data_IF_849092696987
#
_entry.id   IF_849092696987
#
_cell.length_a   1.000
_cell.length_b   1.000
_cell.length_c   1.000
_cell.angle_alpha   90.00
_cell.angle_beta   90.00
_cell.angle_gamma   90.00
#
_symmetry.space_group_name_H-M   'P 1'
#
loop_
_entity.id
_entity.type
_entity.pdbx_description
1 polymer ?
#
# COMPACT_ATOMS: atom_id res chain seq x y z
N UNK A 1 70.46 -2.87 -0.29
CA UNK A 1 70.29 -3.10 0.85
C UNK A 1 69.16 -3.63 1.52
N UNK A 2 69.23 -4.78 1.28
CA UNK A 2 68.16 -6.02 1.93
C UNK A 2 67.34 -5.66 3.58
N UNK A 3 66.01 -6.14 4.44
CA UNK A 3 66.02 -6.66 4.98
C UNK A 3 64.63 -7.50 4.99
N UNK A 4 64.83 -9.10 5.30
CA UNK A 4 63.83 -9.61 5.39
C UNK A 4 62.56 -9.60 6.28
N UNK A 5 61.38 -10.42 6.36
CA UNK A 5 60.24 -10.64 6.91
C UNK A 5 60.49 -12.07 8.35
N UNK A 6 60.12 -11.91 9.28
CA UNK A 6 60.16 -13.01 10.12
C UNK A 6 58.77 -13.89 10.68
N UNK A 7 58.80 -14.98 10.26
CA UNK A 7 57.77 -15.49 11.00
C UNK A 7 58.04 -16.59 12.00
N UNK A 8 56.66 -16.82 12.94
CA UNK A 8 57.02 -17.71 14.01
C UNK A 8 54.81 -18.03 14.03
N UNK A 9 54.70 -19.18 14.22
CA UNK A 9 54.33 -20.49 14.60
C UNK A 9 53.94 -20.04 16.27
N UNK A 10 52.92 -21.34 16.74
CA UNK A 10 52.01 -21.90 16.25
C UNK A 10 51.77 -23.00 17.74
N UNK A 11 50.40 -23.87 17.54
CA UNK A 11 50.45 -24.78 18.50
C UNK A 11 49.57 -24.86 19.91
N UNK A 12 48.96 -25.79 20.52
CA UNK A 12 47.74 -26.09 21.61
C UNK A 12 46.63 -25.84 21.88
N UNK A 13 45.35 -26.34 21.86
CA UNK A 13 45.08 -27.76 22.28
C UNK A 13 45.20 -27.98 23.86
N UNK A 14 43.86 -28.27 24.04
CA UNK A 14 43.25 -29.93 25.39
C UNK A 14 41.92 -29.45 26.05
N UNK A 15 40.87 -30.03 25.62
CA UNK A 15 39.77 -30.92 26.26
C UNK A 15 39.09 -29.30 27.28
N UNK A 16 37.74 -29.51 27.46
CA UNK A 16 37.10 -30.59 28.09
C UNK A 16 35.75 -29.80 28.38
N UNK A 17 34.67 -31.03 28.33
CA UNK A 17 33.38 -31.61 28.85
C UNK A 17 32.46 -30.31 29.73
N UNK A 18 31.43 -30.10 29.34
CA UNK A 18 30.18 -30.62 30.45
C UNK A 18 28.96 -29.58 30.60
N UNK A 19 27.81 -30.43 30.47
CA UNK A 19 26.45 -30.17 31.15
C UNK A 19 25.73 -28.58 30.22
N UNK A 20 24.27 -29.18 30.10
CA UNK A 20 23.19 -28.65 29.95
C UNK A 20 22.32 -27.55 31.03
N UNK A 21 21.86 -26.81 30.68
CA UNK A 21 20.73 -26.37 31.50
C UNK A 21 20.01 -25.76 30.77
N UNK A 22 18.43 -25.91 30.55
CA UNK A 22 17.62 -25.71 29.83
C UNK A 22 16.84 -23.80 30.44
N UNK A 23 16.72 -22.94 30.27
CA UNK A 23 15.87 -21.77 30.74
C UNK A 23 14.25 -21.00 30.01
N UNK A 24 13.56 -21.61 29.87
CA UNK A 24 12.58 -20.78 29.49
C UNK A 24 12.72 -19.13 29.51
N UNK A 25 12.28 -18.42 28.55
CA UNK A 25 12.22 -17.28 28.40
C UNK A 25 11.10 -17.44 27.10
N UNK A 26 9.65 -17.28 27.99
CA UNK A 26 8.61 -17.09 26.67
C UNK A 26 8.40 -15.61 26.53
N UNK A 27 8.30 -15.18 25.26
CA UNK A 27 7.98 -13.75 25.24
C UNK A 27 6.38 -13.85 25.03
N UNK A 28 5.60 -12.39 24.86
CA UNK A 28 4.60 -11.63 25.66
C UNK A 28 3.19 -12.39 24.53
N UNK A 29 2.31 -12.89 24.72
CA UNK A 29 1.16 -13.03 23.98
C UNK A 29 1.01 -11.80 23.25
N UNK A 30 0.64 -11.54 21.96
CA UNK A 30 -0.03 -10.40 21.28
C UNK A 30 -1.14 -11.27 20.33
N UNK A 31 -2.62 -10.77 21.05
CA UNK A 31 -3.70 -11.00 20.61
C UNK A 31 -3.56 -10.70 18.86
N UNK A 32 -4.18 -11.70 18.08
CA UNK A 32 -4.20 -11.39 16.80
C UNK A 32 -5.81 -10.43 16.55
N UNK A 33 -5.66 -8.85 16.26
CA UNK A 33 -6.53 -8.27 15.85
C UNK A 33 -7.27 -9.12 14.84
N UNK A 34 -8.93 -9.15 14.64
CA UNK A 34 -9.31 -9.73 13.76
C UNK A 34 -9.42 -8.38 12.60
N UNK A 35 -8.14 -8.58 11.37
CA UNK A 35 -8.63 -7.64 10.44
C UNK A 35 -9.51 -8.68 9.40
N UNK A 36 -10.87 -8.08 9.36
CA UNK A 36 -12.18 -8.39 8.75
C UNK A 36 -11.29 -8.27 6.98
N UNK A 37 -10.87 -9.54 6.22
CA UNK A 37 -10.62 -9.36 4.91
C UNK A 37 -11.72 -8.91 4.14
N UNK A 38 -11.82 -7.60 3.29
CA UNK A 38 -12.86 -7.24 2.47
C UNK A 38 -12.26 -7.76 1.27
N UNK A 39 -12.67 -8.68 0.51
CA UNK A 39 -12.16 -9.01 -0.95
C UNK A 39 -12.88 -7.69 -2.01
N UNK A 40 -11.76 -6.85 -2.12
CA UNK A 40 -12.34 -6.57 -3.17
C UNK A 40 -10.99 -6.60 -4.21
N UNK A 41 -11.35 -6.61 -5.54
CA UNK A 41 -10.42 -7.16 -6.19
C UNK A 41 -9.70 -5.91 -6.81
N UNK A 42 -8.43 -6.07 -6.47
CA UNK A 42 -7.11 -5.32 -6.87
C UNK A 42 -7.25 -4.99 -8.79
N UNK A 43 -7.88 -3.99 -8.94
CA UNK A 43 -7.59 -3.53 -10.36
C UNK A 43 -6.42 -2.42 -9.67
N UNK A 44 -5.25 -2.63 -9.31
CA UNK A 44 -4.30 -1.75 -9.46
C UNK A 44 -4.40 -1.21 -10.60
N UNK A 45 -4.26 -0.08 -10.19
CA UNK A 45 -4.03 1.49 -11.60
C UNK A 45 -2.22 1.43 -11.79
N UNK A 46 -2.31 0.37 -13.06
CA UNK A 46 -0.80 -0.03 -13.60
C UNK A 46 -1.03 1.49 -14.02
N UNK A 47 -0.09 1.98 -13.20
CA UNK A 47 0.80 3.03 -13.77
C UNK A 47 2.40 3.20 -13.88
N UNK A 48 2.35 2.30 -15.32
CA UNK A 48 3.03 2.49 -15.90
C UNK A 48 4.36 3.61 -15.91
N UNK A 49 4.34 4.48 -15.24
CA UNK A 49 5.45 5.68 -15.75
C UNK A 49 6.80 5.22 -15.71
N UNK A 50 7.55 4.63 -17.33
CA UNK A 50 8.62 4.37 -17.45
C UNK A 50 9.45 6.12 -17.15
N UNK A 51 10.59 5.57 -16.78
CA UNK A 51 11.53 7.08 -16.43
C UNK A 51 12.07 7.30 -17.78
N UNK A 52 10.86 8.08 -18.54
CA UNK A 52 12.04 8.71 -19.60
C UNK A 52 13.47 9.90 -19.37
N UNK A 53 14.40 9.26 -20.00
CA UNK A 53 15.65 9.72 -19.59
C UNK A 53 15.23 10.75 -20.50
N UNK A 54 15.74 11.82 -20.26
CA UNK A 54 15.89 13.29 -21.11
C UNK A 54 16.82 12.83 -22.46
N UNK A 55 17.15 13.07 -23.48
CA UNK A 55 17.58 13.17 -24.61
C UNK A 55 16.83 13.97 -25.60
N UNK A 56 17.49 15.01 -25.32
CA UNK A 56 16.24 16.39 -26.63
C UNK A 56 17.04 16.17 -27.92
N UNK A 57 16.20 15.83 -28.75
CA UNK A 57 16.17 16.37 -30.21
C UNK A 57 14.91 16.96 -30.53
N UNK A 58 14.90 17.80 -31.45
CA UNK A 58 13.52 18.52 -32.13
C UNK A 58 13.85 18.49 -33.23
N UNK A 59 12.82 17.94 -34.10
CA UNK A 59 12.73 18.11 -35.55
C UNK A 59 11.67 18.14 -36.26
N UNK A 60 11.28 19.23 -36.57
CA UNK A 60 9.61 19.89 -37.13
C UNK A 60 8.92 18.95 -38.27
N UNK A 61 7.37 19.09 -38.26
CA UNK A 61 6.93 18.10 -39.07
C UNK A 61 6.23 19.25 -40.71
N UNK A 62 6.32 18.40 -41.39
CA UNK A 62 5.93 19.10 -42.70
C UNK A 62 4.71 18.86 -43.07
N UNK A 63 4.18 19.93 -43.47
CA UNK A 63 2.33 19.78 -43.75
C UNK A 63 1.63 18.53 -44.43
N UNK A 64 0.49 18.21 -44.44
CA UNK A 64 -0.29 17.73 -45.48
C UNK A 64 -1.75 18.54 -45.13
N UNK A 65 -2.37 18.69 -45.75
CA UNK A 65 -3.96 19.21 -46.15
C UNK A 65 -5.31 18.38 -45.60
N UNK A 66 -6.41 18.78 -45.59
CA UNK A 66 -7.43 18.18 -44.81
C UNK A 66 -8.44 16.66 -45.31
N UNK A 67 -8.48 15.79 -44.49
CA UNK A 67 -9.35 15.25 -45.15
C UNK A 67 -10.84 15.56 -43.56
N UNK A 68 -11.96 15.44 -44.29
CA UNK A 68 -13.48 16.00 -44.08
C UNK A 68 -13.42 14.49 -43.02
N UNK A 69 -13.44 15.04 -41.60
CA UNK A 69 -14.07 14.02 -40.65
C UNK A 69 -14.65 14.97 -39.64
N UNK A 70 -15.45 14.30 -39.27
CA UNK A 70 -17.01 14.85 -38.19
C UNK A 70 -15.96 15.34 -36.82
N UNK A 71 -16.38 16.76 -36.55
CA UNK A 71 -16.26 16.97 -35.38
C UNK A 71 -16.21 15.91 -33.90
N UNK A 72 -15.29 15.44 -32.89
CA UNK A 72 -15.49 14.46 -32.18
C UNK A 72 -16.08 15.64 -31.35
N UNK A 73 -17.05 15.05 -30.86
CA UNK A 73 -18.19 16.02 -29.44
C UNK A 73 -16.71 16.62 -28.46
N UNK A 74 -16.78 17.91 -28.67
CA UNK A 74 -15.96 18.43 -28.21
C UNK A 74 -16.28 18.47 -26.39
N UNK A 75 -14.73 17.78 -26.06
CA UNK A 75 -14.72 17.59 -24.26
C UNK A 75 -14.95 18.90 -24.15
N UNK A 76 -16.10 18.85 -23.10
CA UNK A 76 -16.76 19.76 -22.00
C UNK A 76 -15.57 20.15 -21.36
N UNK A 77 -14.81 21.16 -21.87
CA UNK A 77 -13.75 21.67 -20.94
C UNK A 77 -13.79 22.28 -19.78
N UNK A 78 -13.65 20.99 -19.15
CA UNK A 78 -13.72 21.49 -17.48
C UNK A 78 -13.05 22.15 -17.17
N UNK A 79 -12.68 23.56 -17.03
CA UNK A 79 -11.39 24.39 -16.38
C UNK A 79 -12.05 23.96 -15.25
N UNK A 80 -12.01 22.80 -14.38
CA UNK A 80 -11.73 22.42 -12.81
C UNK A 80 -11.11 23.30 -12.17
N UNK A 81 -11.06 24.56 -11.89
CA UNK A 81 -10.47 25.41 -10.53
C UNK A 81 -11.11 24.38 -9.56
N UNK A 82 -10.69 23.46 -9.38
CA UNK A 82 -10.53 22.60 -7.64
C UNK A 82 -10.04 23.33 -6.97
N UNK A 83 -10.78 23.68 -5.80
CA UNK A 83 -10.40 25.15 -4.62
C UNK A 83 -10.73 24.71 -3.15
N UNK A 84 -10.50 25.44 -2.20
CA UNK A 84 -11.04 25.35 -0.91
C UNK A 84 -12.41 25.49 -0.92
N UNK A 85 -12.72 26.11 -1.55
CA UNK A 85 -14.29 26.35 -1.33
C UNK A 85 -15.09 24.84 -2.02
N UNK A 86 -14.56 24.36 -3.04
CA UNK A 86 -15.04 23.01 -3.11
C UNK A 86 -14.72 21.92 -2.04
N UNK A 87 -13.45 21.67 -1.36
CA UNK A 87 -13.59 20.79 -0.34
C UNK A 87 -14.29 21.41 0.71
N UNK A 88 -14.70 22.85 0.94
CA UNK A 88 -15.73 23.29 2.57
C UNK A 88 -16.96 22.95 1.92
N UNK A 89 -17.73 22.20 0.51
CA UNK A 89 -18.82 21.86 0.26
C UNK A 89 -18.91 20.53 0.75
N UNK A 90 -17.90 19.72 0.28
CA UNK A 90 -17.79 18.88 0.66
C UNK A 90 -17.69 18.33 1.68
N UNK A 91 -16.69 18.86 2.86
CA UNK A 91 -17.03 18.74 4.65
C UNK A 91 -18.10 19.01 4.99
N UNK A 92 -19.10 19.98 4.13
CA UNK A 92 -20.59 20.82 5.19
C UNK A 92 -21.17 19.08 4.35
N UNK A 93 -21.24 18.82 3.65
CA UNK A 93 -22.13 17.95 3.02
C UNK A 93 -21.90 16.38 3.46
N UNK A 94 -20.59 16.14 3.85
CA UNK A 94 -20.29 15.11 4.94
C UNK A 94 -20.88 15.33 6.61
N UNK A 95 -20.77 16.63 7.02
CA UNK A 95 -21.55 16.95 8.26
C UNK A 95 -23.15 16.72 8.11
N UNK A 96 -23.91 16.74 7.15
CA UNK A 96 -24.85 17.65 7.24
C UNK A 96 -25.59 16.10 7.37
N UNK A 97 -25.64 14.91 7.76
CA UNK A 97 -25.86 13.59 7.86
C UNK A 97 -26.46 13.28 8.87
N UNK A 98 -28.12 13.70 9.39
CA UNK A 98 -28.86 13.17 10.83
C UNK A 98 -28.63 11.74 10.98
N UNK A 99 -28.20 10.75 10.69
CA UNK A 99 -28.12 9.54 11.00
C UNK A 99 -26.65 8.96 10.28
N UNK A 100 -26.25 7.91 10.84
CA UNK A 100 -25.19 6.79 10.43
C UNK A 100 -25.64 6.58 9.11
N UNK A 101 -26.23 5.90 8.52
CA UNK A 101 -26.60 5.09 7.57
C UNK A 101 -26.67 6.36 6.79
N UNK A 102 -27.01 7.50 6.26
CA UNK A 102 -27.01 8.21 5.65
C UNK A 102 -25.72 9.16 5.12
N UNK A 103 -24.96 8.89 6.27
CA UNK A 103 -23.66 9.62 6.56
C UNK A 103 -22.80 8.49 5.71
N UNK A 104 -22.93 7.77 5.87
CA UNK A 104 -21.89 6.08 5.14
C UNK A 104 -22.42 6.28 3.96
N UNK A 105 -23.95 6.65 3.28
CA UNK A 105 -24.41 6.23 2.01
C UNK A 105 -23.63 7.57 1.10
N UNK A 106 -23.79 8.98 1.97
CA UNK A 106 -23.12 10.25 1.59
C UNK A 106 -21.28 9.60 1.19
N UNK A 107 -20.81 9.35 2.23
CA UNK A 107 -19.19 9.24 1.77
C UNK A 107 -19.14 7.95 1.07
N UNK A 108 -20.16 7.03 0.78
CA UNK A 108 -19.84 6.18 -0.55
C UNK A 108 -20.23 6.67 -1.78
N UNK A 109 -21.20 7.85 -1.97
CA UNK A 109 -21.62 8.97 -2.97
C UNK A 109 -20.42 9.74 -3.53
N UNK A 110 -19.65 10.44 -2.68
CA UNK A 110 -18.79 11.09 -2.69
C UNK A 110 -17.25 10.21 -3.09
N UNK A 111 -16.77 9.30 -2.69
CA UNK A 111 -16.14 8.32 -2.68
C UNK A 111 -16.05 8.00 -4.33
N UNK A 112 -17.39 7.75 -4.84
CA UNK A 112 -17.14 7.35 -6.60
C UNK A 112 -17.18 8.52 -7.12
N UNK A 113 -17.76 9.77 -6.70
CA UNK A 113 -17.70 10.42 -7.48
C UNK A 113 -16.06 11.42 -7.52
N UNK A 114 -15.44 11.10 -6.63
CA UNK A 114 -14.62 11.30 -6.64
C UNK A 114 -13.11 10.64 -7.33
N UNK A 115 -13.39 9.63 -6.88
CA UNK A 115 -13.13 8.28 -8.09
C UNK A 115 -13.27 8.62 -9.79
N UNK A 116 -14.43 9.31 -10.31
CA UNK A 116 -14.53 9.45 -11.25
C UNK A 116 -13.74 10.49 -11.90
N UNK A 117 -14.17 11.41 -11.06
CA UNK A 117 -13.36 12.64 -11.46
C UNK A 117 -12.09 13.19 -11.21
N UNK A 118 -11.32 12.40 -10.05
CA UNK A 118 -10.42 12.01 -10.18
C UNK A 118 -9.10 11.26 -11.49
N UNK A 119 -10.18 10.33 -12.37
CA UNK A 119 -9.32 9.65 -12.94
C UNK A 119 -9.98 10.80 -14.35
N UNK A 120 -10.68 11.57 -14.35
CA UNK A 120 -10.72 12.62 -15.43
C UNK A 120 -9.89 13.74 -15.54
N UNK A 121 -9.79 14.08 -14.72
CA UNK A 121 -8.88 15.14 -14.58
C UNK A 121 -7.39 14.85 -14.94
N UNK A 122 -6.41 13.76 -14.24
CA UNK A 122 -5.75 13.10 -14.78
C UNK A 122 -5.49 13.03 -15.71
N UNK A 123 -6.19 12.05 -16.99
CA UNK A 123 -6.63 11.92 -18.29
C UNK A 123 -6.47 13.54 -18.50
N UNK A 124 -7.42 14.42 -18.35
CA UNK A 124 -6.58 15.56 -18.71
C UNK A 124 -5.63 16.12 -18.58
N UNK A 125 -5.33 16.30 -17.41
CA UNK A 125 -3.75 16.44 -17.40
C UNK A 125 -2.51 15.79 -18.40
N UNK A 126 -2.80 14.46 -18.35
CA UNK A 126 -1.80 13.98 -18.71
C UNK A 126 -1.75 14.13 -20.78
N UNK A 127 -2.87 14.16 -21.52
CA UNK A 127 -3.50 14.97 -22.42
C UNK A 127 -2.84 16.51 -22.73
N UNK A 128 -2.87 16.83 -21.85
CA UNK A 128 -2.46 18.38 -21.59
C UNK A 128 -0.98 18.56 -21.69
N UNK A 129 0.00 17.71 -21.09
CA UNK A 129 1.12 17.91 -20.88
C UNK A 129 2.37 17.85 -22.15
N UNK A 130 1.32 17.71 -23.49
CA UNK A 130 2.31 17.44 -24.59
C UNK A 130 2.50 19.23 -24.72
N UNK A 131 1.83 20.26 -24.31
CA UNK A 131 1.51 21.35 -25.29
C UNK A 131 1.96 22.51 -24.30
N UNK A 132 1.98 22.78 -23.36
CA UNK A 132 2.86 23.68 -22.65
C UNK A 132 3.83 23.47 -21.37
N UNK A 133 4.46 24.12 -20.90
CA UNK A 133 5.36 23.48 -19.35
C UNK A 133 4.33 23.54 -18.46
N UNK A 134 3.16 24.65 -18.10
CA UNK A 134 2.05 25.00 -17.31
C UNK A 134 1.64 23.82 -16.78
N UNK A 135 1.54 22.62 -17.46
CA UNK A 135 0.44 21.59 -17.22
C UNK A 135 1.11 20.85 -16.03
N UNK A 136 2.37 20.68 -15.83
CA UNK A 136 3.14 19.96 -14.78
C UNK A 136 2.37 20.36 -13.24
N UNK A 137 2.46 22.15 -13.05
CA UNK A 137 1.77 22.81 -11.70
C UNK A 137 0.56 22.59 -11.80
N UNK A 138 -0.56 22.67 -13.19
CA UNK A 138 -1.89 21.52 -12.61
C UNK A 138 -1.95 20.07 -12.40
N UNK A 139 -0.98 19.41 -12.86
CA UNK A 139 -1.00 18.27 -12.30
C UNK A 139 -0.75 18.08 -11.14
N UNK A 140 0.19 18.80 -10.33
CA UNK A 140 0.68 18.99 -8.76
C UNK A 140 -0.73 19.53 -8.01
N UNK A 141 -1.31 20.57 -8.72
CA UNK A 141 -2.58 20.98 -7.94
C UNK A 141 -3.46 20.29 -7.99
N UNK A 142 -3.86 18.95 -8.77
CA UNK A 142 -5.23 18.31 -8.68
C UNK A 142 -4.86 17.11 -7.97
N UNK A 143 -3.42 16.93 -8.39
CA UNK A 143 -3.16 15.87 -7.10
C UNK A 143 -3.46 16.10 -5.74
N UNK A 144 -3.10 17.03 -5.37
CA UNK A 144 -3.11 17.77 -3.73
C UNK A 144 -4.36 18.35 -3.71
N UNK A 145 -5.43 18.59 -4.42
CA UNK A 145 -6.98 18.72 -4.16
C UNK A 145 -7.92 17.09 -4.09
N UNK A 146 -7.20 16.47 -4.98
CA UNK A 146 -7.39 15.21 -4.41
C UNK A 146 -7.15 14.22 -3.68
N UNK A 147 -5.81 14.47 -3.12
CA UNK A 147 -5.41 13.94 -1.80
C UNK A 147 -6.30 14.53 -0.88
N UNK A 148 -6.58 15.76 -0.64
CA UNK A 148 -7.22 16.46 0.49
C UNK A 148 -8.84 16.25 0.55
N UNK A 149 -9.41 15.93 -0.53
CA UNK A 149 -11.04 15.14 -0.81
C UNK A 149 -10.78 14.10 -0.36
N UNK A 150 -9.85 12.70 -0.80
CA UNK A 150 -9.81 11.54 0.00
C UNK A 150 -9.98 11.27 1.02
N UNK A 151 -9.35 12.30 1.55
CA UNK A 151 -8.90 12.02 2.93
C UNK A 151 -10.06 12.07 3.92
N UNK A 152 -10.37 13.69 3.37
CA UNK A 152 -11.90 13.96 3.75
C UNK A 152 -13.16 12.86 3.79
N UNK A 153 -13.34 12.04 3.06
CA UNK A 153 -14.03 10.87 2.43
C UNK A 153 -13.91 9.56 2.92
N UNK A 154 -12.74 9.37 3.90
CA UNK A 154 -11.99 8.45 4.45
C UNK A 154 -11.71 7.12 3.20
N UNK A 155 -11.29 7.91 1.96
CA UNK A 155 -10.29 6.67 0.74
C UNK A 155 -8.90 6.46 1.20
N UNK A 156 -8.38 6.16 1.87
CA UNK A 156 -6.97 5.99 2.61
C UNK A 156 -6.55 5.65 1.06
N UNK A 157 -6.44 4.78 0.13
CA UNK A 157 -5.91 3.97 -0.84
C UNK A 157 -5.56 5.25 -1.92
N UNK A 158 -6.92 5.58 -2.22
CA UNK A 158 -7.30 6.69 -3.18
C UNK A 158 -6.55 7.70 -2.86
N UNK A 159 -6.34 8.43 -1.39
CA UNK A 159 -5.76 9.78 -0.86
C UNK A 159 -3.87 9.08 -0.60
N UNK A 160 -3.37 8.15 -0.94
CA UNK A 160 -2.08 7.74 -0.47
C UNK A 160 -1.62 7.54 -2.25
N UNK A 161 -2.27 6.96 -3.19
CA UNK A 161 -1.69 6.85 -4.68
C UNK A 161 -2.01 8.66 -5.08
N UNK A 162 -2.69 9.38 -4.86
CA UNK A 162 -2.33 10.95 -5.04
C UNK A 162 -1.26 11.60 -4.36
N UNK A 163 -0.83 11.44 -2.94
CA UNK A 163 -0.03 11.52 -2.50
C UNK A 163 1.29 10.70 -3.04
N UNK A 164 1.16 9.65 -3.50
CA UNK A 164 2.36 9.28 -3.83
C UNK A 164 2.72 9.38 -5.53
N UNK A 165 1.79 10.48 -6.15
CA UNK A 165 1.89 10.98 -7.70
C UNK A 165 2.14 12.33 -7.76
N UNK A 166 2.01 13.10 -6.65
CA UNK A 166 2.59 14.47 -6.38
C UNK A 166 3.90 14.31 -5.69
N UNK A 167 4.42 13.25 -4.58
CA UNK A 167 5.60 13.11 -4.53
C UNK A 167 6.55 13.03 -5.81
N UNK A 168 6.60 11.80 -6.41
CA UNK A 168 6.90 11.40 -7.47
C UNK A 168 7.24 12.84 -8.34
N UNK A 169 6.02 12.70 -9.24
CA UNK A 169 6.33 14.71 -10.04
C UNK A 169 6.71 15.71 -9.10
N UNK A 170 6.70 15.79 -7.70
CA UNK A 170 7.89 17.24 -7.77
C UNK A 170 9.05 16.71 -7.17
N UNK A 171 9.54 15.25 -6.93
CA UNK A 171 10.75 14.43 -7.24
C UNK A 171 11.41 14.69 -8.80
N UNK A 172 10.85 14.55 -9.72
CA UNK A 172 10.92 14.47 -10.65
C UNK A 172 11.28 15.86 -11.73
N UNK A 173 10.43 16.91 -11.58
CA UNK A 173 10.05 17.92 -12.19
C UNK A 173 10.71 19.29 -11.31
N UNK A 174 10.59 19.23 -10.13
CA UNK A 174 11.05 20.49 -9.27
C UNK A 174 12.03 20.62 -8.40
N UNK A 175 12.91 19.42 -8.26
CA UNK A 175 14.03 19.40 -7.88
C UNK A 175 14.89 20.54 -7.10
N UNK A 176 14.88 21.76 -8.39
CA UNK A 176 15.50 23.00 -8.04
C UNK A 176 14.59 23.89 -7.92
N UNK A 177 13.39 23.49 -7.75
CA UNK A 177 12.36 24.94 -6.95
C UNK A 177 12.10 24.95 -5.39
N UNK A 178 12.91 25.47 -4.77
CA UNK A 178 13.17 25.33 -2.86
C UNK A 178 11.64 25.11 -2.45
N UNK A 179 10.72 25.21 -3.06
CA UNK A 179 9.20 25.76 -2.66
C UNK A 179 8.29 24.22 -2.87
N UNK A 180 8.76 23.47 -4.03
CA UNK A 180 8.58 22.18 -4.48
C UNK A 180 9.31 21.27 -3.78
N UNK A 181 10.35 21.20 -3.68
CA UNK A 181 11.42 20.43 -3.68
C UNK A 181 10.90 19.55 -2.81
N UNK A 182 10.71 17.86 -2.76
CA UNK A 182 10.55 17.17 -2.06
C UNK A 182 11.60 16.90 -0.90
N UNK A 183 11.11 16.82 0.66
CA UNK A 183 12.30 16.77 1.92
C UNK A 183 12.05 15.43 2.26
N UNK A 184 12.96 14.86 3.10
CA UNK A 184 13.36 13.86 3.47
C UNK A 184 12.00 13.51 4.67
N UNK A 185 11.90 13.97 5.11
CA UNK A 185 10.66 14.34 5.72
C UNK A 185 9.45 13.68 5.71
N UNK A 186 8.85 14.67 4.22
CA UNK A 186 7.83 14.21 3.43
C UNK A 186 7.88 12.85 3.06
N UNK A 187 8.55 12.36 2.73
CA UNK A 187 8.48 11.11 2.42
C UNK A 187 8.96 9.90 3.45
N UNK A 188 9.09 10.18 4.65
CA UNK A 188 9.08 9.31 5.47
C UNK A 188 7.85 9.57 6.08
N UNK A 189 6.92 10.60 6.67
CA UNK A 189 5.94 10.62 6.77
C UNK A 189 4.99 10.34 5.62
N UNK A 190 5.36 10.18 4.35
CA UNK A 190 4.33 8.96 3.48
C UNK A 190 4.71 7.70 3.59
N UNK A 191 5.78 7.19 3.69
CA UNK A 191 6.24 6.10 3.94
C UNK A 191 5.74 5.16 5.42
N UNK A 192 5.61 5.62 6.52
CA UNK A 192 4.90 5.44 7.59
C UNK A 192 3.65 5.39 7.23
N UNK A 193 2.85 6.62 6.61
CA UNK A 193 0.99 6.41 6.46
C UNK A 193 1.26 4.80 5.63
N UNK A 194 1.86 4.60 4.64
CA UNK A 194 1.52 3.65 3.95
C UNK A 194 1.86 1.88 4.12
N UNK A 195 2.97 2.07 5.34
CA UNK A 195 3.27 1.14 6.14
C UNK A 195 2.09 0.59 7.25
N UNK A 196 1.57 1.84 8.30
CA UNK A 196 0.75 1.66 8.82
C UNK A 196 -0.84 1.20 8.34
N UNK A 197 -1.18 1.30 6.68
CA UNK A 197 -2.27 1.14 6.28
C UNK A 197 -2.13 -0.19 5.34
N UNK A 198 -0.96 -0.93 5.48
CA UNK A 198 -0.93 -2.51 4.88
C UNK A 198 -0.24 -2.60 3.00
N UNK A 199 0.10 -0.86 2.52
CA UNK A 199 0.81 -0.86 1.71
C UNK A 199 2.03 -1.40 1.36
N UNK A 200 2.53 -2.22 1.67
CA UNK A 200 3.94 -2.50 2.18
C UNK A 200 4.85 -2.29 1.15
N UNK A 201 4.67 -2.72 -0.12
CA UNK A 201 5.27 -2.75 -1.74
C UNK A 201 5.58 -0.81 -1.87
N UNK A 202 4.98 0.04 -1.54
CA UNK A 202 4.74 1.08 -1.64
C UNK A 202 5.75 2.03 -0.51
N UNK A 203 5.61 1.63 0.71
CA UNK A 203 5.80 1.76 1.91
C UNK A 203 7.53 1.94 1.83
N UNK A 204 7.91 0.08 1.51
CA UNK A 204 9.03 0.56 1.16
C UNK A 204 10.09 1.11 0.02
N UNK A 205 9.07 1.66 -1.15
CA UNK A 205 9.71 1.93 -2.42
C UNK A 205 9.87 3.98 -1.69
N UNK A 206 8.96 4.19 -1.01
CA UNK A 206 9.42 5.22 -0.06
C UNK A 206 10.26 5.65 0.63
N UNK A 207 10.70 5.20 1.75
CA UNK A 207 11.92 4.93 2.37
C UNK A 207 13.07 4.81 1.81
N UNK A 208 12.77 4.02 0.26
CA UNK A 208 14.33 4.20 -0.33
C UNK A 208 14.36 5.65 -0.74
N UNK A 209 13.29 6.17 -1.47
CA UNK A 209 13.52 7.75 -1.37
C UNK A 209 13.71 8.82 -0.47
N UNK A 210 13.14 8.12 0.83
CA UNK A 210 13.46 9.41 1.56
C UNK A 210 15.45 9.07 1.99
N UNK A 211 15.86 7.66 1.97
CA UNK A 211 17.68 7.29 2.13
C UNK A 211 18.24 8.46 0.91
N UNK A 212 17.70 8.11 -0.71
CA UNK A 212 17.97 9.43 -1.43
C UNK A 212 18.21 10.84 -1.16
N UNK A 213 17.31 11.20 -0.43
CA UNK A 213 17.34 12.51 0.38
C UNK A 213 18.33 13.04 1.27
N UNK A 214 19.14 11.94 1.52
CA UNK A 214 20.11 12.20 2.66
C UNK A 214 21.08 13.40 1.64
N UNK A 215 20.99 14.62 2.40
CA UNK A 215 22.12 15.38 1.98
C UNK A 215 23.30 15.35 1.99
N UNK A 216 24.33 14.94 0.82
CA UNK A 216 25.91 14.43 0.91
C UNK A 216 26.10 15.83 2.16
N UNK A 217 25.54 17.25 1.92
CA UNK A 217 26.23 18.21 2.27
C UNK A 217 26.26 18.21 4.28
N UNK A 218 25.62 17.33 4.63
CA UNK A 218 25.14 16.86 5.79
C UNK A 218 26.66 15.62 6.82
N UNK A 219 27.44 15.82 6.09
CA UNK A 219 28.18 14.50 6.11
C UNK A 219 30.14 15.26 6.10
N UNK A 220 29.67 16.92 5.87
CA UNK A 220 31.08 17.49 5.74
C UNK A 220 31.25 18.52 7.00
N UNK A 221 30.67 18.91 7.66
CA UNK A 221 30.75 19.66 8.70
C UNK A 221 29.31 19.85 9.23
N UNK A 222 29.66 18.39 10.24
CA UNK A 222 28.21 18.26 11.37
C UNK A 222 29.78 18.16 12.89
N UNK A 223 29.46 18.81 13.83
CA UNK A 223 29.76 18.31 15.04
C UNK A 223 29.56 16.67 15.26
N UNK A 224 30.60 16.07 16.21
CA UNK A 224 30.46 14.91 16.05
C UNK A 224 28.97 14.43 16.49
N UNK A 225 28.35 14.78 17.36
CA UNK A 225 27.37 14.58 18.02
C UNK A 225 25.67 14.27 16.43
N UNK A 226 25.83 15.51 16.15
CA UNK A 226 24.53 15.56 14.70
C UNK A 226 25.13 14.55 13.69
N UNK A 227 26.30 14.08 13.76
CA UNK A 227 26.87 12.64 12.86
C UNK A 227 26.50 11.23 13.49
N UNK A 228 26.31 11.15 14.76
CA UNK A 228 26.03 10.10 15.31
C UNK A 228 24.40 10.08 15.05
N UNK A 229 23.55 11.01 15.19
CA UNK A 229 22.26 11.19 15.35
C UNK A 229 21.94 11.03 13.47
N UNK A 230 22.35 11.19 12.94
CA UNK A 230 21.95 11.37 11.56
C UNK A 230 22.32 9.85 11.21
N UNK A 231 23.24 9.31 11.21
CA UNK A 231 23.90 7.72 11.79
C UNK A 231 22.29 6.82 12.08
N UNK A 232 22.13 7.60 13.05
CA UNK A 232 21.12 6.45 14.11
C UNK A 232 20.23 6.75 13.32
N UNK A 233 19.24 7.47 12.39
CA UNK A 233 17.99 7.78 11.59
C UNK A 233 18.74 7.23 10.67
N UNK A 234 19.66 6.88 9.94
CA UNK A 234 19.62 6.26 8.74
C UNK A 234 19.40 4.62 8.92
N UNK A 235 20.03 4.55 9.91
CA UNK A 235 19.82 3.36 10.34
C UNK A 235 18.03 2.26 10.41
N UNK A 236 17.80 3.60 11.21
CA UNK A 236 16.24 3.34 11.74
C UNK A 236 15.61 3.16 10.29
N UNK A 237 15.61 4.22 9.19
CA UNK A 237 14.72 3.97 7.83
C UNK A 237 15.45 3.36 7.05
N UNK A 238 16.55 2.69 7.37
CA UNK A 238 16.83 1.50 6.55
C UNK A 238 16.64 0.05 7.15
N UNK A 239 16.11 0.28 8.77
CA UNK A 239 15.30 -0.82 9.53
C UNK A 239 13.83 -0.79 8.78
N UNK A 240 13.14 0.06 8.96
CA UNK A 240 12.11 0.18 8.51
C UNK A 240 11.61 -0.49 7.07
N UNK A 241 12.09 0.39 6.08
CA UNK A 241 12.37 0.07 4.67
C UNK A 241 12.56 -1.65 4.48
N UNK A 242 13.45 -2.39 5.25
CA UNK A 242 13.57 -3.85 5.15
C UNK A 242 12.17 -4.41 6.35
N UNK A 243 11.73 -3.97 7.26
CA UNK A 243 10.48 -4.30 7.50
C UNK A 243 9.15 -4.07 6.83
N UNK A 244 9.13 -3.43 6.10
CA UNK A 244 8.71 -3.32 4.51
C UNK A 244 8.64 -3.92 3.45
N UNK A 245 9.30 -4.11 3.58
CA UNK A 245 10.18 -5.55 2.42
C UNK A 245 9.76 -6.88 2.66
N UNK A 246 9.88 -7.14 3.87
CA UNK A 246 9.69 -8.44 4.67
C UNK A 246 8.05 -8.54 4.46
N UNK A 247 7.18 -7.62 5.10
CA UNK A 247 5.54 -7.80 5.45
C UNK A 247 5.17 -7.60 3.59
N UNK A 248 6.01 -7.18 2.95
CA UNK A 248 5.22 -7.39 1.47
C UNK A 248 5.68 -8.77 1.12
N UNK A 249 6.92 -9.37 1.23
CA UNK A 249 7.13 -10.62 1.06
C UNK A 249 5.90 -11.99 1.26
N UNK A 250 5.90 -11.50 2.58
CA UNK A 250 4.99 -12.46 3.25
C UNK A 250 3.78 -12.65 3.51
N UNK A 251 3.42 -11.45 2.44
CA UNK A 251 1.90 -10.98 1.85
C UNK A 251 1.70 -11.32 0.31
N UNK A 252 3.01 -11.31 0.09
CA UNK A 252 2.60 -11.62 -1.40
C UNK A 252 1.66 -12.79 -1.89
N UNK A 253 0.69 -13.13 -2.46
CA UNK A 253 0.19 -13.90 -3.26
C UNK A 253 0.73 -15.60 -3.20
N UNK A 254 2.32 -15.53 -3.94
CA UNK A 254 3.21 -16.72 -3.62
C UNK A 254 3.21 -17.69 -2.47
N UNK A 255 3.48 -16.75 -1.40
CA UNK A 255 3.73 -17.15 -0.44
C UNK A 255 2.38 -17.58 0.73
N UNK A 256 1.43 -17.04 0.13
CA UNK A 256 -0.03 -17.23 0.73
C UNK A 256 -0.18 -18.29 0.26
N UNK A 257 -0.41 -18.65 -0.97
CA UNK A 257 -0.30 -19.64 -2.12
C UNK A 257 0.74 -20.95 -1.43
N UNK A 258 1.76 -20.65 -1.01
CA UNK A 258 2.88 -21.45 -0.48
C UNK A 258 2.59 -22.06 1.25
N UNK A 259 2.11 -21.18 1.99
CA UNK A 259 1.08 -21.60 3.11
C UNK A 259 -0.01 -22.32 2.91
N UNK A 260 -1.06 -22.02 2.08
CA UNK A 260 -2.22 -23.16 1.99
C UNK A 260 -1.71 -24.29 1.52
N UNK A 261 -0.97 -24.55 0.69
CA UNK A 261 -0.59 -25.66 0.11
C UNK A 261 0.32 -26.52 1.18
N UNK A 262 1.08 -25.94 1.91
CA UNK A 262 1.80 -26.63 2.77
C UNK A 262 0.70 -27.07 4.32
N UNK A 263 -0.35 -25.92 4.40
CA UNK A 263 -1.25 -26.48 5.75
C UNK A 263 -2.39 -27.96 4.41
N UNK A 264 -2.67 -27.78 3.39
CA UNK A 264 -3.56 -28.39 3.02
C UNK A 264 -2.30 -29.87 2.69
N UNK A 265 -0.87 -29.82 2.47
CA UNK A 265 -0.10 -30.83 2.25
C UNK A 265 0.00 -31.74 3.87
N UNK A 266 0.03 -31.00 4.98
CA UNK A 266 0.75 -31.22 5.96
C UNK A 266 -0.72 -31.73 7.11
N UNK A 267 -1.96 -32.39 5.96
CA UNK A 267 -3.02 -32.37 6.74
C UNK A 267 -3.86 -31.60 7.98
N UNK A 268 -2.63 -30.82 8.57
CA UNK A 268 -3.64 -29.74 9.42
C UNK A 268 -4.35 -29.37 9.23
N UNK A 269 -5.52 -30.20 8.89
CA UNK A 269 -6.93 -29.73 9.26
C UNK A 269 -6.76 -29.44 10.83
N UNK A 270 -7.08 -27.74 11.05
CA UNK A 270 -7.79 -27.89 12.52
C UNK A 270 -8.70 -28.83 12.74
N UNK A 271 -8.42 -29.32 14.00
CA UNK A 271 -9.27 -30.32 14.50
C UNK A 271 -10.75 -30.11 14.59
N UNK A 272 -11.78 -29.95 13.82
CA UNK A 272 -12.88 -30.23 14.10
C UNK A 272 -13.17 -31.37 14.17
N UNK A 273 -12.97 -32.03 15.21
CA UNK A 273 -13.32 -33.50 15.81
C UNK A 273 -14.78 -33.88 14.59
N UNK A 274 -13.83 -34.47 13.60
CA UNK A 274 -15.78 -35.40 12.74
C UNK A 274 -14.23 -36.64 12.23
N UNK A 275 -14.64 -37.29 13.00
CA UNK A 275 -13.75 -38.83 13.15
C UNK A 275 -13.53 -39.05 11.34
N UNK A 276 -11.82 -39.18 11.69
CA UNK A 276 -11.30 -40.05 9.85
C UNK A 276 -11.59 -41.47 10.15
N UNK A 277 -12.11 -41.42 8.88
CA UNK A 277 -12.38 -43.06 8.48
C UNK A 277 -13.81 -42.79 7.20
N UNK A 278 -13.32 -42.34 6.23
CA UNK A 278 -13.91 -42.05 5.03
C UNK A 278 -13.69 -43.43 4.30
N UNK A 279 -14.52 -44.24 3.96
CA UNK A 279 -14.50 -45.01 2.78
C UNK A 279 -14.63 -44.18 1.29
N UNK A 280 -13.58 -44.31 0.23
CA UNK A 280 -14.77 -43.73 -0.70
C UNK A 280 -15.75 -43.74 -0.95
N UNK A 281 -16.81 -42.11 -1.02
CA UNK A 281 -18.25 -42.36 -1.16
C UNK A 281 -18.13 -42.07 -2.21
N UNK A 282 -19.10 -42.68 -3.31
CA UNK A 282 -19.10 -42.40 -4.85
C UNK A 282 -19.84 -40.37 -4.75
N UNK A 283 -19.37 -40.00 -5.62
CA UNK A 283 -20.41 -38.40 -5.82
C UNK A 283 -21.85 -38.27 -5.59
N UNK A 284 -22.55 -39.14 -5.48
CA UNK A 284 -24.04 -39.31 -5.17
C UNK A 284 -23.78 -38.96 -3.23
N UNK A 285 -22.79 -40.33 -3.25
CA UNK A 285 -22.83 -40.25 -1.79
C UNK A 285 -22.67 -39.05 -0.94
N UNK A 286 -21.53 -38.29 -1.61
CA UNK A 286 -21.05 -36.71 -0.90
C UNK A 286 -22.26 -35.97 -0.96
N UNK A 287 -23.25 -35.62 -1.87
CA UNK A 287 -24.13 -34.84 -2.39
C UNK A 287 -25.20 -34.99 -1.51
N UNK A 288 -25.46 -36.29 -1.31
CA UNK A 288 -26.68 -36.69 -0.01
C UNK A 288 -26.05 -36.58 1.20
N UNK A 289 -25.05 -36.70 1.78
CA UNK A 289 -24.21 -36.08 2.67
C UNK A 289 -23.98 -34.88 3.04
N UNK A 290 -24.16 -33.86 1.94
CA UNK A 290 -24.08 -32.82 2.30
C UNK A 290 -25.20 -32.22 2.22
N UNK A 291 -26.22 -32.60 1.50
CA UNK A 291 -27.90 -32.28 1.84
C UNK A 291 -28.12 -32.52 3.02
N UNK A 292 -27.84 -33.65 3.94
CA UNK A 292 -27.98 -34.29 5.38
C UNK A 292 -27.33 -33.15 6.34
N UNK A 293 -26.10 -32.68 5.91
CA UNK A 293 -25.20 -31.77 6.64
C UNK A 293 -25.91 -30.36 6.91
N UNK A 294 -26.65 -29.98 6.01
CA UNK A 294 -27.38 -28.78 5.42
C UNK A 294 -28.67 -29.23 6.44
N UNK A 295 -29.65 -29.87 6.21
CA UNK A 295 -30.99 -30.20 6.80
C UNK A 295 -30.61 -30.23 8.38
N UNK A 296 -29.13 -30.96 9.28
CA UNK A 296 -29.01 -30.69 10.47
C UNK A 296 -28.77 -29.55 11.11
N UNK A 297 -28.29 -28.94 10.59
CA UNK A 297 -28.10 -27.47 10.94
C UNK A 297 -29.02 -26.30 10.54
N UNK A 298 -30.10 -27.17 9.68
CA UNK A 298 -31.34 -26.00 9.88
C UNK A 298 -32.22 -26.39 10.76
N UNK A 299 -32.35 -27.69 11.49
CA UNK A 299 -33.01 -28.35 12.49
C UNK A 299 -32.32 -27.61 13.95
N UNK A 300 -30.58 -27.64 13.83
CA UNK A 300 -30.21 -27.08 14.79
C UNK A 300 -30.75 -25.55 15.21
N UNK A 301 -30.64 -24.97 13.91
CA UNK A 301 -31.18 -23.64 14.46
C UNK A 301 -32.54 -23.49 14.26
N UNK A 302 -33.36 -24.24 14.28
CA UNK A 302 -35.20 -24.06 14.17
C UNK A 302 -35.45 -24.33 16.13
N UNK A 303 -34.44 -25.51 16.23
CA UNK A 303 -34.35 -25.76 17.73
C UNK A 303 -34.27 -24.55 18.74
N UNK A 304 -33.21 -24.24 18.05
CA UNK A 304 -33.12 -22.37 18.63
C UNK A 304 -33.34 -21.58 18.83
N UNK A 305 -34.57 -21.51 18.08
CA UNK A 305 -35.75 -20.75 17.75
C UNK A 305 -36.84 -20.99 18.53
N UNK A 306 -37.09 -22.32 18.99
CA UNK A 306 -38.41 -22.64 19.53
C UNK A 306 -37.74 -22.76 20.90
N UNK A 307 -36.90 -23.16 21.17
CA UNK A 307 -36.48 -23.01 22.62
C UNK A 307 -36.35 -21.44 22.94
N UNK A 308 -36.28 -20.29 22.17
CA UNK A 308 -36.67 -18.88 22.67
C UNK A 308 -37.49 -18.55 22.42
N UNK A 309 -39.04 -19.05 21.87
CA UNK A 309 -40.32 -18.36 22.29
C UNK A 309 -40.95 -19.12 23.46
N UNK A 310 -40.40 -20.28 23.78
CA UNK A 310 -41.01 -20.72 24.87
C UNK A 310 -40.45 -19.98 26.62
N UNK A 311 -39.34 -19.12 25.98
CA UNK A 311 -38.53 -18.17 27.40
C UNK A 311 -39.44 -16.65 27.20
N UNK A 312 -40.39 -16.43 26.60
CA UNK A 312 -41.20 -15.29 26.88
C UNK A 312 -42.62 -15.27 26.90
N UNK A 313 -43.24 -16.20 26.58
CA UNK A 313 -44.72 -16.50 27.57
C UNK A 313 -44.18 -16.91 28.60
#
# INVERSE_FOLDING_TARGET
TPARPIQFNSNQSAHAHHKQTNKQKNPPHFHPIHLRQRREASRVFHFEIKPRRCRRRWRTPRRSPPSLSLPPASPVAVRCRFGDEDLRVLEAALSAGADVPALLATRSAARRLLRSSAAEALAFTAAGASLDGGDERRSLAVADFFSRAFALVGDVESCLAMRYEALLLRDAKYCNDLHLQVSRQEWLTFATDCLDNGFYTIASKAFANALVHIHPSHTGHLDSANSIEEKDKIIEIKGLQNLAKSLSAQHCVQIKSAEYMERRASGVHEKYNLQSGKPKLTGSSMFRLGIKTRNIKKLLRSQERNLGDLKQS
#
